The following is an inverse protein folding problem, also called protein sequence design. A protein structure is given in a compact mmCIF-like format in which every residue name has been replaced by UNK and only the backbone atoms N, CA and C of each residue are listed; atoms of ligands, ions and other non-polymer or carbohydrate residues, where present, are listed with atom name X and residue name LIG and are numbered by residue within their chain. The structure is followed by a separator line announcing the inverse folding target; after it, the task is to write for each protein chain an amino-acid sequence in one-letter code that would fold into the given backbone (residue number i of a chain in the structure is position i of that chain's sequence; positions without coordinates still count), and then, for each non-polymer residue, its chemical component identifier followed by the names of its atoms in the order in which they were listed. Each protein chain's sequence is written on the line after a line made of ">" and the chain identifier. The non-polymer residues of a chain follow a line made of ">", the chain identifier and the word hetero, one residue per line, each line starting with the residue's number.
data_IF_957810208870
#
_entry.id   IF_957810208870
#
_cell.length_a   1.000
_cell.length_b   1.000
_cell.length_c   1.000
_cell.angle_alpha   90.00
_cell.angle_beta   90.00
_cell.angle_gamma   90.00
#
_symmetry.space_group_name_H-M   'P 1'
#
loop_
_entity.id
_entity.type
_entity.pdbx_description
1 polymer ?
#
# COMPACT_ATOMS: atom_id res chain seq x y z
N UNK A 1 16.07 -3.89 -12.30
CA UNK A 1 15.11 -3.50 -11.10
C UNK A 1 14.20 -4.92 -10.72
N UNK A 2 14.29 -5.22 -9.64
CA UNK A 2 14.04 -6.70 -8.99
C UNK A 2 12.37 -6.51 -9.07
N UNK A 3 11.41 -7.11 -10.45
CA UNK A 3 9.96 -7.03 -10.21
C UNK A 3 9.41 -7.53 -9.13
N UNK A 4 9.76 -8.35 -8.24
CA UNK A 4 9.15 -8.92 -7.56
C UNK A 4 8.60 -7.85 -6.38
N UNK A 5 9.71 -6.74 -5.76
CA UNK A 5 9.47 -5.53 -4.86
C UNK A 5 8.81 -4.80 -5.50
N UNK A 6 9.08 -4.61 -7.03
CA UNK A 6 7.76 -3.41 -7.40
C UNK A 6 6.15 -4.00 -7.50
N UNK A 7 5.65 -5.05 -8.31
CA UNK A 7 5.07 -5.77 -8.32
C UNK A 7 4.28 -6.28 -6.62
N UNK A 8 4.93 -6.38 -5.74
CA UNK A 8 3.87 -6.28 -4.47
C UNK A 8 3.52 -5.27 -3.81
N UNK A 9 4.81 -4.09 -3.68
CA UNK A 9 4.62 -2.48 -3.70
C UNK A 9 3.36 -2.00 -4.02
N UNK A 10 3.11 -2.07 -5.64
CA UNK A 10 2.09 -1.98 -6.74
C UNK A 10 0.89 -2.35 -5.84
N UNK A 11 0.80 -3.72 -5.84
CA UNK A 11 -0.74 -4.34 -5.91
C UNK A 11 -1.18 -4.40 -4.15
N UNK A 12 -0.31 -3.53 -2.81
CA UNK A 12 -0.60 -3.66 -1.87
C UNK A 12 -1.33 -2.00 -2.09
N UNK A 13 -0.47 -0.61 -2.98
CA UNK A 13 -1.42 0.58 -2.97
C UNK A 13 -2.52 0.33 -3.94
N UNK A 14 -2.86 -0.73 -4.64
CA UNK A 14 -4.10 -0.91 -5.81
C UNK A 14 -5.02 -1.62 -4.64
N UNK A 15 -4.77 -2.38 -3.53
CA UNK A 15 -5.60 -3.07 -2.96
C UNK A 15 -6.24 -1.93 -1.70
N UNK A 16 -5.47 -0.92 -1.64
CA UNK A 16 -5.47 0.25 -0.18
C UNK A 16 -6.39 1.02 -0.29
N UNK A 17 -6.03 1.46 -1.73
CA UNK A 17 -6.61 2.41 -2.19
C UNK A 17 -8.00 2.30 -2.97
N UNK A 18 -9.14 3.37 -2.71
CA UNK A 18 -10.46 3.39 -3.31
C UNK A 18 -10.27 3.76 -4.78
N UNK A 19 -11.20 2.85 -5.22
CA UNK A 19 -10.92 3.51 -6.99
C UNK A 19 -10.99 4.53 -7.52
N UNK A 20 -11.59 5.36 -6.75
CA UNK A 20 -12.29 6.48 -7.01
C UNK A 20 -11.17 7.50 -7.10
N UNK A 21 -10.12 7.44 -6.36
CA UNK A 21 -9.07 8.15 -5.75
C UNK A 21 -7.08 7.83 -6.64
N UNK A 22 -7.97 6.42 -6.84
CA UNK A 22 -6.47 6.00 -7.39
C UNK A 22 -5.28 6.46 -8.45
N UNK A 23 -6.44 6.99 -9.42
CA UNK A 23 -5.74 7.55 -10.69
C UNK A 23 -4.85 9.00 -9.83
N UNK A 24 -5.58 9.76 -8.99
CA UNK A 24 -4.84 10.57 -8.04
C UNK A 24 -3.56 10.43 -7.33
N UNK A 25 -3.91 8.85 -6.37
CA UNK A 25 -2.43 8.84 -5.80
C UNK A 25 -1.73 8.36 -6.45
N UNK A 26 -1.88 7.11 -7.66
CA UNK A 26 -1.08 6.86 -8.50
C UNK A 26 -0.07 8.08 -9.20
N UNK A 27 -0.75 8.96 -9.88
CA UNK A 27 0.11 10.53 -10.36
C UNK A 27 0.70 11.07 -9.25
N UNK A 28 0.34 11.00 -8.25
CA UNK A 28 1.15 12.05 -7.23
C UNK A 28 2.53 10.76 -6.84
N UNK A 29 2.32 10.06 -6.69
CA UNK A 29 3.37 8.86 -6.37
C UNK A 29 4.62 8.94 -7.30
N UNK A 30 4.20 8.60 -8.83
CA UNK A 30 4.58 9.23 -9.69
C UNK A 30 5.67 10.34 -10.29
N UNK A 31 5.14 11.60 -10.26
CA UNK A 31 5.54 12.56 -9.83
C UNK A 31 6.85 12.66 -8.78
N UNK A 32 6.31 12.24 -7.83
CA UNK A 32 7.09 11.88 -6.58
C UNK A 32 8.78 11.10 -6.73
N UNK A 33 8.21 10.14 -7.10
CA UNK A 33 9.29 8.90 -7.32
C UNK A 33 10.14 9.63 -8.85
N UNK A 34 9.84 10.26 -9.42
CA UNK A 34 10.05 10.98 -10.76
C UNK A 34 11.31 11.86 -10.18
N UNK A 35 10.81 12.90 -9.12
CA UNK A 35 11.29 14.18 -8.53
C UNK A 35 12.81 13.65 -7.67
N UNK A 36 12.57 12.31 -7.14
CA UNK A 36 13.63 11.64 -6.77
C UNK A 36 14.52 11.23 -6.78
N UNK A 37 14.67 11.14 -8.58
CA UNK A 37 15.51 10.55 -9.42
C UNK A 37 16.81 11.58 -9.61
N UNK A 38 16.33 12.67 -10.02
CA UNK A 38 17.51 13.95 -10.36
C UNK A 38 17.87 14.32 -9.10
N UNK A 39 16.83 14.01 -8.15
CA UNK A 39 17.84 14.78 -6.09
C UNK A 39 18.94 13.90 -6.04
N UNK A 40 18.31 11.99 -6.51
CA UNK A 40 19.46 11.35 -6.19
C UNK A 40 20.58 11.47 -7.17
N UNK A 41 20.36 11.65 -8.16
CA UNK A 41 21.61 12.42 -8.42
C UNK A 41 22.49 13.46 -8.42
N UNK A 42 22.28 14.40 -8.08
CA UNK A 42 22.59 15.68 -7.38
C UNK A 42 23.21 15.23 -6.31
N UNK A 43 22.80 14.86 -5.55
CA UNK A 43 23.13 14.18 -3.77
C UNK A 43 24.44 13.36 -4.27
N UNK A 44 24.12 12.57 -5.35
CA UNK A 44 25.80 11.12 -6.05
C UNK A 44 26.39 11.92 -5.89
N UNK A 45 26.69 13.30 -7.07
CA UNK A 45 27.46 14.48 -7.38
C UNK A 45 27.92 14.74 -6.68
N UNK A 46 27.43 15.45 -5.54
CA UNK A 46 27.69 15.92 -4.20
C UNK A 46 28.56 15.09 -3.06
N UNK A 47 28.06 14.03 -2.87
CA UNK A 47 28.83 13.06 -2.16
C UNK A 47 30.44 12.71 -2.67
N UNK A 48 30.34 12.62 -4.36
CA UNK A 48 31.59 12.02 -4.92
C UNK A 48 32.56 13.42 -4.61
N UNK A 49 32.12 14.60 -4.87
CA UNK A 49 33.24 15.68 -4.38
C UNK A 49 33.55 16.03 -3.33
N UNK A 50 32.67 15.43 -2.52
CA UNK A 50 33.27 15.39 -1.07
C UNK A 50 34.04 14.18 -0.43
N UNK A 51 33.74 12.79 -1.23
CA UNK A 51 34.41 11.84 -0.83
C UNK A 51 35.89 11.47 -1.61
N UNK A 52 36.23 12.73 -2.09
CA UNK A 52 37.95 12.92 -3.29
C UNK A 52 37.87 11.77 -4.47
N UNK A 53 36.72 11.79 -4.74
CA UNK A 53 36.79 10.65 -5.98
C UNK A 53 36.47 9.33 -5.67
N UNK A 54 36.77 8.69 -4.55
CA UNK A 54 36.35 7.73 -3.55
C UNK A 54 35.20 6.72 -4.06
N UNK A 55 35.10 6.03 -5.54
CA UNK A 55 33.87 4.81 -5.74
C UNK A 55 33.29 4.38 -4.72
N UNK A 56 34.29 3.67 -3.88
CA UNK A 56 34.10 2.99 -3.08
C UNK A 56 33.39 3.05 -1.85
N UNK A 57 33.81 4.19 -0.85
CA UNK A 57 33.28 4.58 -0.05
C UNK A 57 31.78 5.22 -0.50
N UNK A 58 31.16 5.52 -1.91
CA UNK A 58 30.28 6.19 -2.24
C UNK A 58 29.56 4.88 -2.46
N UNK A 59 29.59 3.72 -2.49
CA UNK A 59 28.77 2.76 -2.72
C UNK A 59 28.65 1.54 -1.01
N UNK A 60 29.65 1.78 -0.39
CA UNK A 60 29.56 1.62 1.18
C UNK A 60 28.30 2.86 1.61
N UNK A 61 28.19 4.20 1.70
CA UNK A 61 27.84 4.85 2.53
C UNK A 61 26.05 4.67 1.62
N UNK A 62 25.88 4.34 0.15
CA UNK A 62 24.61 4.14 -0.33
C UNK A 62 24.36 3.01 0.14
N UNK A 63 25.39 1.42 -0.08
CA UNK A 63 24.73 0.71 0.46
C UNK A 63 24.03 0.37 2.36
N UNK A 64 25.20 1.14 2.83
CA UNK A 64 24.79 1.27 4.36
C UNK A 64 23.58 1.49 4.46
N UNK A 65 23.48 2.73 3.97
CA UNK A 65 22.11 3.60 4.10
C UNK A 65 20.69 2.64 3.23
N UNK A 66 21.30 2.05 2.19
CA UNK A 66 20.20 0.54 2.11
C UNK A 66 19.74 -0.16 3.51
N UNK A 67 20.62 -0.83 3.83
CA UNK A 67 20.43 -1.74 5.20
C UNK A 67 19.74 -1.04 6.29
N UNK A 68 20.14 0.34 6.49
CA UNK A 68 19.04 1.16 7.64
C UNK A 68 17.67 1.31 7.10
N UNK A 69 17.82 1.59 5.86
CA UNK A 69 16.33 1.54 5.51
C UNK A 69 15.71 0.10 5.52
N UNK A 70 16.33 -1.06 4.97
CA UNK A 70 15.55 -2.57 4.86
C UNK A 70 15.30 -2.53 6.25
N UNK A 71 16.29 -2.04 7.41
CA UNK A 71 16.28 -2.82 8.89
C UNK A 71 15.06 -1.63 9.28
N UNK A 72 14.64 -0.65 8.72
CA UNK A 72 13.46 0.68 9.51
C UNK A 72 12.01 -0.46 9.09
N UNK A 73 12.02 -0.89 7.61
CA UNK A 73 11.22 -1.34 6.81
C UNK A 73 10.62 -2.31 7.52
N UNK A 74 11.64 -3.39 7.85
CA UNK A 74 11.67 -4.78 8.64
C UNK A 74 11.05 -4.93 10.18
N UNK A 75 11.21 -3.77 10.71
CA UNK A 75 10.70 -3.18 12.19
C UNK A 75 9.42 -2.74 12.00
N UNK A 76 9.00 -2.54 10.77
CA UNK A 76 7.43 -1.78 10.53
C UNK A 76 6.21 -2.81 11.04
N UNK A 77 5.22 -3.26 11.55
CA UNK A 77 4.17 -3.65 11.64
C UNK A 77 3.76 -3.77 10.84
N UNK A 78 3.85 -3.51 9.88
CA UNK A 78 2.68 -3.17 8.52
C UNK A 78 3.72 -3.86 7.55
N UNK A 79 4.87 -3.98 7.16
CA UNK A 79 5.58 -5.04 6.42
C UNK A 79 5.37 -6.66 6.99
N UNK A 80 5.48 -6.65 8.31
CA UNK A 80 5.21 -7.95 8.82
C UNK A 80 3.87 -8.59 8.87
N UNK A 81 3.12 -7.66 8.73
CA UNK A 81 1.75 -7.90 8.71
C UNK A 81 1.23 -8.77 7.37
N UNK A 82 2.05 -7.37 6.26
CA UNK A 82 2.18 -8.27 5.06
C UNK A 82 2.92 -9.41 4.42
N UNK A 83 3.96 -9.77 5.06
CA UNK A 83 4.54 -11.23 5.19
C UNK A 83 3.44 -12.18 5.68
N UNK A 84 2.95 -12.07 7.00
CA UNK A 84 2.01 -13.15 7.36
C UNK A 84 0.47 -12.41 6.89
N UNK A 85 0.45 -11.74 5.60
CA UNK A 85 -1.04 -11.81 5.15
C UNK A 85 -1.36 -13.24 3.96
N UNK A 86 -2.10 -14.10 4.97
CA UNK A 86 -2.95 -15.11 4.14
C UNK A 86 -3.80 -14.72 3.37
N UNK A 87 -3.88 -14.81 1.94
CA UNK A 87 -4.76 -15.04 0.67
C UNK A 87 -5.86 -15.71 1.28
N UNK A 88 -6.99 -15.79 2.09
CA UNK A 88 -8.23 -16.86 2.23
C UNK A 88 -8.12 -17.90 1.24
N UNK A 89 -7.44 -18.23 0.09
CA UNK A 89 -7.42 -19.51 -0.41
C UNK A 89 -6.28 -20.10 0.16
N UNK A 90 -5.03 -19.75 0.70
CA UNK A 90 -4.20 -20.34 0.99
C UNK A 90 -4.56 -21.11 2.82
N UNK A 91 -5.85 -20.84 3.49
CA UNK A 91 -6.07 -21.08 4.33
C UNK A 91 -7.41 -22.44 3.91
N UNK A 92 -7.11 -23.09 3.49
CA UNK A 92 -7.84 -24.24 3.26
C UNK A 92 -9.21 -24.40 4.02
N UNK A 93 -10.68 -24.99 3.65
CA UNK A 93 -11.83 -24.87 4.16
C UNK A 93 -12.06 -23.51 5.26
N UNK A 94 -11.51 -23.02 5.96
CA UNK A 94 -11.25 -21.83 7.00
C UNK A 94 -11.97 -20.86 6.43
N UNK A 95 -10.88 -20.60 5.74
CA UNK A 95 -10.38 -18.94 4.93
C UNK A 95 -12.20 -18.53 4.21
N UNK A 96 -12.51 -19.74 3.39
CA UNK A 96 -13.70 -18.96 2.65
C UNK A 96 -15.19 -19.26 3.21
N UNK A 97 -15.39 -19.73 4.60
CA UNK A 97 -16.11 -19.80 5.64
C UNK A 97 -16.79 -18.10 6.45
N UNK A 98 -15.21 -17.39 6.28
CA UNK A 98 -14.97 -16.20 6.87
C UNK A 98 -15.36 -14.68 5.85
N UNK A 99 -14.73 -15.34 4.29
CA UNK A 99 -15.14 -14.11 3.30
C UNK A 99 -16.66 -14.48 2.92
N UNK A 100 -17.50 -16.00 2.92
CA UNK A 100 -18.66 -15.74 2.98
C UNK A 100 -19.73 -15.08 3.96
N UNK A 101 -19.33 -15.17 5.32
CA UNK A 101 -19.77 -14.74 6.36
C UNK A 101 -19.95 -13.13 6.33
N UNK A 102 -18.28 -12.61 5.95
CA UNK A 102 -18.17 -11.47 5.90
C UNK A 102 -19.29 -10.68 5.35
N UNK A 103 -19.31 -11.25 3.47
CA UNK A 103 -19.89 -10.68 2.45
C UNK A 103 -21.48 -10.67 3.08
N UNK A 104 -21.84 -12.26 3.31
CA UNK A 104 -23.57 -11.85 4.40
C UNK A 104 -24.07 -10.96 4.73
N UNK A 105 -22.81 -10.77 5.76
CA UNK A 105 -23.30 -9.95 6.81
C UNK A 105 -23.44 -8.56 6.02
N UNK A 106 -22.76 -7.77 5.55
CA UNK A 106 -22.35 -6.44 5.05
C UNK A 106 -23.56 -6.55 3.66
N UNK A 107 -23.95 -7.73 3.16
CA UNK A 107 -25.00 -7.69 2.37
C UNK A 107 -26.70 -7.19 3.26
N UNK A 108 -26.53 -8.07 4.21
CA UNK A 108 -27.88 -8.05 5.15
C UNK A 108 -27.60 -6.39 5.87
N UNK A 109 -26.79 -5.70 5.99
CA UNK A 109 -26.95 -4.62 6.82
C UNK A 109 -27.25 -3.42 5.77
N UNK A 110 -26.76 -3.53 4.64
CA UNK A 110 -27.33 -2.90 3.30
C UNK A 110 -28.45 -3.39 3.29
N UNK A 111 -28.84 -4.10 2.93
CA UNK A 111 -30.53 -4.34 3.10
C UNK A 111 -31.31 -4.04 3.92
N UNK A 112 -31.12 -3.87 5.02
CA UNK A 112 -31.45 -3.17 6.37
C UNK A 112 -31.70 -1.99 6.04
N UNK A 113 -30.38 -1.25 6.34
CA UNK A 113 -30.36 0.42 5.50
C UNK A 113 -31.43 0.51 4.82
N UNK A 114 -31.38 0.20 3.82
CA UNK A 114 -32.64 0.53 3.01
C UNK A 114 -33.97 0.30 3.03
N UNK A 115 -34.04 -0.92 3.46
CA UNK A 115 -35.64 -1.55 4.14
C UNK A 115 -35.77 0.20 5.17
N UNK A 116 -34.96 -0.02 6.05
CA UNK A 116 -35.31 1.69 7.31
C UNK A 116 -35.50 2.93 6.54
N UNK A 117 -34.97 3.31 5.28
CA UNK A 117 -35.19 4.47 4.71
C UNK A 117 -36.40 4.21 3.89
N UNK A 118 -36.80 3.21 3.23
CA UNK A 118 -38.00 3.06 2.58
C UNK A 118 -38.93 2.93 3.52
N UNK A 119 -39.37 2.65 4.76
CA UNK A 119 -40.45 2.68 6.25
C UNK A 119 -40.57 4.31 6.10
N UNK A 120 -39.00 4.58 6.36
CA UNK A 120 -39.35 6.19 7.07
C UNK A 120 -39.70 7.13 5.96
N UNK A 121 -39.57 6.96 4.82
CA UNK A 121 -40.32 7.47 3.65
C UNK A 121 -41.81 7.95 3.32
N UNK A 122 -42.01 6.39 3.70
CA UNK A 122 -43.64 6.07 3.95
C UNK A 122 -44.47 6.86 4.70
N UNK A 123 -43.93 6.74 6.49
CA UNK A 123 -44.24 7.47 7.27
C UNK A 123 -44.38 8.50 7.53
N UNK A 124 -43.24 9.56 6.85
CA UNK A 124 -43.60 10.55 6.55
C UNK A 124 -44.35 11.58 5.03
N UNK A 125 -44.81 10.31 4.18
CA UNK A 125 -45.92 11.19 3.73
C UNK A 125 -47.31 10.35 3.73
N UNK A 126 -47.80 10.04 5.25
CA UNK A 126 -48.44 9.50 5.85
C UNK A 126 -49.14 10.64 6.74
N UNK A 127 -48.17 11.82 7.19
CA UNK A 127 -48.54 12.95 8.37
C UNK A 127 -47.96 14.14 7.13
#
# INVERSE_FOLDING_TARGET
>A
MNGFTTISIFTLMQITTPSKIRGRIFGTLTTLSGAIAPLGMALGGFLYDFFDKDIAMIYGISGAGMLVAVFFVSLSRDFRRFISYQTPEQLGHTGFSYTIKKVHKDQILEQKERFIEEQFKKTRSQL
#
